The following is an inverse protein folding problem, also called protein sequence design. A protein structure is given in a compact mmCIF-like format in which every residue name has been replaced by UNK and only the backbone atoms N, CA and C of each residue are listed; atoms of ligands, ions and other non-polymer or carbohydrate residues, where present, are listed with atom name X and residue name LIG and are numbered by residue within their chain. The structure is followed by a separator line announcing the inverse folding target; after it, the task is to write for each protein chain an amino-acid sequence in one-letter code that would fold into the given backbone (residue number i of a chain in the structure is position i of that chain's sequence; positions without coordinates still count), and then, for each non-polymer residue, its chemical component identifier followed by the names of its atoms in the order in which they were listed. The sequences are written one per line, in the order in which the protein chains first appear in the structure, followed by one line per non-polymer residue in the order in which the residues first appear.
data_IF_453049840151
#
_entry.id   IF_453049840151
#
_cell.length_a   1.000
_cell.length_b   1.000
_cell.length_c   1.000
_cell.angle_alpha   90.00
_cell.angle_beta   90.00
_cell.angle_gamma   90.00
#
_symmetry.space_group_name_H-M   'P 1'
#
loop_
_entity.id
_entity.type
_entity.pdbx_description
1 polymer ?
#
# COMPACT_ATOMS: atom_id res chain seq x y z
N UNK A 1 -7.98 -13.25 16.46
CA UNK A 1 -7.04 -12.98 16.70
C UNK A 1 -6.41 -13.15 15.13
N UNK A 2 -6.46 -11.93 14.37
CA UNK A 2 -6.09 -12.13 12.83
C UNK A 2 -4.71 -11.94 12.88
N UNK A 3 -3.76 -13.42 11.87
CA UNK A 3 -2.62 -13.23 12.02
C UNK A 3 -2.48 -12.87 10.45
N UNK A 4 -1.47 -11.76 10.36
CA UNK A 4 -1.33 -10.93 8.93
C UNK A 4 -0.27 -12.20 8.77
N UNK A 5 -0.43 -12.86 7.49
CA UNK A 5 0.46 -13.59 6.97
C UNK A 5 0.98 -13.33 5.92
N UNK A 6 2.20 -14.02 4.91
CA UNK A 6 2.82 -13.49 4.02
C UNK A 6 3.26 -12.03 3.89
N UNK A 7 4.01 -11.69 5.10
CA UNK A 7 4.12 -9.50 5.00
C UNK A 7 5.34 -10.06 4.08
N UNK A 8 5.55 -9.03 3.22
CA UNK A 8 6.95 -8.28 2.28
C UNK A 8 7.15 -7.23 2.45
N UNK A 9 7.96 -6.51 3.43
CA UNK A 9 8.03 -4.94 3.73
C UNK A 9 8.80 -4.20 2.46
N UNK A 10 8.43 -3.76 2.03
CA UNK A 10 9.05 -3.01 0.89
C UNK A 10 10.49 -1.27 0.43
N UNK A 11 10.65 -1.27 2.35
CA UNK A 11 11.23 -0.51 2.80
C UNK A 11 12.83 -0.01 2.39
N UNK A 12 13.14 -1.29 1.88
CA UNK A 12 14.46 -1.37 1.22
C UNK A 12 14.56 -1.04 -0.44
N UNK A 13 13.62 -1.82 -1.28
CA UNK A 13 13.09 -1.39 -2.67
C UNK A 13 12.47 0.33 -1.96
N UNK A 14 12.36 0.95 -1.45
CA UNK A 14 12.11 2.35 -1.09
C UNK A 14 13.37 3.25 -0.83
N UNK A 15 13.87 2.64 -0.18
CA UNK A 15 15.38 3.39 0.29
C UNK A 15 16.48 3.41 -0.90
N UNK A 16 16.29 2.00 -2.02
CA UNK A 16 16.93 2.21 -3.07
C UNK A 16 16.71 3.39 -4.18
N UNK A 17 15.26 3.41 -4.39
CA UNK A 17 14.54 4.35 -4.87
C UNK A 17 14.72 6.08 -4.72
N UNK A 18 14.97 5.62 -3.50
CA UNK A 18 15.34 7.59 -2.93
C UNK A 18 16.61 7.74 -3.09
N UNK A 19 17.26 6.36 -3.25
CA UNK A 19 18.51 7.08 -3.38
C UNK A 19 19.32 7.32 -4.65
N UNK A 20 18.65 6.33 -5.61
CA UNK A 20 18.63 6.59 -6.94
C UNK A 20 18.41 7.85 -7.43
N UNK A 21 17.41 8.87 -6.89
CA UNK A 21 16.78 9.69 -7.15
C UNK A 21 18.22 11.11 -6.64
N UNK A 22 17.88 10.39 -5.54
CA UNK A 22 19.27 11.62 -4.32
C UNK A 22 20.25 11.91 -5.66
N UNK A 23 20.99 10.54 -6.29
CA UNK A 23 22.20 10.43 -7.01
C UNK A 23 21.53 11.17 -8.75
N UNK A 24 20.67 11.52 -8.78
CA UNK A 24 20.28 11.88 -10.09
C UNK A 24 20.41 10.44 -11.11
N UNK A 25 20.30 9.64 -11.02
CA UNK A 25 19.80 8.66 -11.97
C UNK A 25 18.49 8.25 -12.09
N UNK A 26 17.62 8.57 -11.27
CA UNK A 26 16.20 8.67 -11.81
C UNK A 26 15.73 10.26 -11.85
N UNK A 27 15.00 10.43 -13.23
CA UNK A 27 14.17 11.66 -12.48
C UNK A 27 13.31 11.83 -12.25
N UNK A 28 13.05 12.85 -11.02
CA UNK A 28 11.44 12.64 -10.48
C UNK A 28 9.96 12.45 -11.05
N UNK A 29 10.30 12.96 -12.54
CA UNK A 29 9.29 12.18 -13.22
C UNK A 29 8.68 11.03 -13.33
N UNK A 30 9.82 10.05 -13.12
CA UNK A 30 9.78 8.46 -13.51
C UNK A 30 9.26 7.91 -11.81
N UNK A 31 9.07 8.61 -10.67
CA UNK A 31 8.67 8.43 -9.28
C UNK A 31 7.75 9.06 -8.75
N UNK A 32 7.57 10.55 -9.12
CA UNK A 32 6.75 11.40 -8.68
C UNK A 32 5.59 10.95 -9.95
N UNK A 33 5.07 10.18 -10.51
CA UNK A 33 3.94 9.44 -11.44
C UNK A 33 2.62 8.77 -10.60
N UNK A 34 2.47 9.26 -9.71
CA UNK A 34 1.05 8.64 -8.94
C UNK A 34 -0.26 8.77 -9.71
N UNK A 35 -0.97 7.82 -10.44
CA UNK A 35 -1.88 8.26 -11.14
C UNK A 35 -2.95 9.27 -10.49
N UNK A 36 -4.09 10.10 -11.07
CA UNK A 36 -5.06 10.37 -10.37
C UNK A 36 -6.18 9.97 -9.81
N UNK A 37 -6.39 8.46 -10.16
CA UNK A 37 -7.03 7.67 -9.19
C UNK A 37 -6.51 7.37 -7.65
N UNK A 38 -5.14 7.02 -7.92
CA UNK A 38 -3.89 6.76 -6.68
C UNK A 38 -4.43 7.98 -5.60
N UNK A 39 -4.15 9.05 -6.44
CA UNK A 39 -4.13 10.44 -5.68
C UNK A 39 -5.76 11.12 -4.90
N UNK A 40 -6.72 9.86 -5.71
CA UNK A 40 -8.30 10.31 -5.26
C UNK A 40 -8.53 9.39 -4.24
N UNK A 41 -8.03 8.13 -4.13
CA UNK A 41 -7.72 7.38 -2.91
C UNK A 41 -7.58 7.75 -1.84
N UNK A 42 -6.18 8.39 -2.50
CA UNK A 42 -5.36 8.84 -0.97
C UNK A 42 -5.99 10.07 -0.11
N UNK A 43 -6.89 10.78 -0.60
CA UNK A 43 -7.68 11.66 -0.08
C UNK A 43 -9.34 10.93 0.21
N UNK A 44 -10.00 10.09 -0.14
CA UNK A 44 -11.19 9.56 0.41
C UNK A 44 -10.67 8.01 1.11
N UNK A 45 -9.87 7.46 0.85
CA UNK A 45 -9.64 6.01 1.72
C UNK A 45 -8.25 6.52 2.60
N UNK A 46 -7.62 7.34 2.48
CA UNK A 46 -6.41 6.93 2.67
C UNK A 46 -6.07 7.76 4.17
N UNK A 47 -5.08 7.34 5.20
CA UNK A 47 -4.50 7.41 6.07
C UNK A 47 -3.18 8.14 6.28
N UNK A 48 -3.65 9.83 7.23
CA UNK A 48 -2.34 10.29 6.83
C UNK A 48 -0.99 9.82 7.82
N UNK A 49 -0.31 9.91 7.54
CA UNK A 49 0.81 9.59 8.52
C UNK A 49 1.88 10.76 8.67
N UNK A 50 2.61 10.46 10.01
CA UNK A 50 3.09 11.89 10.47
C UNK A 50 4.71 11.80 9.52
N UNK A 51 5.12 10.65 8.72
CA UNK A 51 6.33 10.92 8.22
C UNK A 51 6.07 11.89 6.73
N UNK A 52 7.13 12.62 6.59
CA UNK A 52 7.32 13.56 5.71
C UNK A 52 7.41 12.92 4.06
N UNK A 53 7.38 13.31 3.23
CA UNK A 53 7.47 12.59 1.63
C UNK A 53 9.05 13.06 1.80
N UNK A 54 9.60 11.58 1.06
CA UNK A 54 11.13 11.76 1.12
C UNK A 54 11.49 12.13 -0.40
N UNK A 55 10.59 12.96 -1.18
CA UNK A 55 11.19 13.41 -2.29
C UNK A 55 11.14 14.89 -2.12
N UNK A 56 9.71 15.63 -1.87
CA UNK A 56 9.59 17.13 -1.80
C UNK A 56 9.81 17.43 -0.34
N UNK A 57 9.78 16.62 0.59
CA UNK A 57 10.14 17.10 2.07
C UNK A 57 9.16 18.41 2.50
N UNK A 58 7.76 18.74 1.82
CA UNK A 58 6.83 19.52 2.09
C UNK A 58 6.19 19.25 3.02
N UNK A 59 5.50 17.85 2.27
CA UNK A 59 4.12 17.33 2.44
C UNK A 59 4.28 15.61 3.03
N UNK A 60 3.58 15.79 4.48
CA UNK A 60 3.22 14.10 4.90
C UNK A 60 2.81 13.04 3.51
N UNK A 61 3.46 11.76 3.98
CA UNK A 61 2.84 10.64 2.93
C UNK A 61 1.74 10.32 3.87
N UNK A 62 0.65 10.09 2.63
CA UNK A 62 -1.25 9.56 3.11
C UNK A 62 -0.45 7.51 2.66
N UNK A 63 -0.63 6.93 3.66
CA UNK A 63 -1.06 5.12 3.42
C UNK A 63 -2.14 5.21 2.65
N UNK A 64 -2.57 4.40 2.03
CA UNK A 64 -3.82 4.05 0.52
C UNK A 64 -3.41 2.79 0.27
N UNK A 65 -4.62 1.86 1.48
CA UNK A 65 -4.67 0.34 1.32
C UNK A 65 -5.65 -0.19 0.63
N UNK A 66 -5.18 -1.29 -0.47
CA UNK A 66 -5.92 -1.86 -1.31
C UNK A 66 -6.02 -3.22 -1.35
N UNK A 67 -6.83 -3.76 -1.60
CA UNK A 67 -7.03 -4.91 -1.32
C UNK A 67 -7.29 -5.90 -2.78
N UNK A 68 -6.97 -7.00 -2.44
CA UNK A 68 -7.06 -8.31 -4.16
C UNK A 68 -7.29 -9.70 -3.31
N UNK A 69 -8.27 -10.47 -4.33
CA UNK A 69 -8.31 -11.61 -4.19
C UNK A 69 -9.34 -12.30 -4.47
N UNK A 70 -9.60 -13.32 -4.70
CA UNK A 70 -10.59 -13.88 -5.63
C UNK A 70 -12.02 -14.21 -5.10
N UNK A 71 -12.27 -14.21 -3.71
CA UNK A 71 -13.30 -14.36 -2.63
C UNK A 71 -13.73 -13.02 -2.71
N UNK A 72 -12.83 -11.62 -2.92
CA UNK A 72 -13.41 -10.33 -3.19
C UNK A 72 -14.61 -9.79 -4.14
N UNK A 73 -14.48 -10.54 -4.99
CA UNK A 73 -15.35 -10.11 -6.64
C UNK A 73 -15.33 -9.04 -6.70
N UNK A 74 -16.58 -8.44 -6.84
CA UNK A 74 -16.57 -6.18 -7.37
C UNK A 74 -15.33 -5.84 -6.17
N UNK A 75 -15.21 -6.41 -4.78
CA UNK A 75 -14.12 -5.53 -4.19
C UNK A 75 -12.99 -5.81 -4.67
N UNK A 76 -12.53 -6.62 -5.74
CA UNK A 76 -11.46 -6.73 -5.67
C UNK A 76 -10.29 -5.68 -6.55
N UNK A 77 -9.15 -5.00 -5.76
CA UNK A 77 -8.26 -3.66 -6.61
C UNK A 77 -9.38 -2.44 -5.94
N UNK A 78 -10.16 -2.72 -4.73
CA UNK A 78 -10.92 -1.29 -4.61
C UNK A 78 -9.71 -0.81 -3.43
N UNK A 79 -9.70 0.22 -3.30
CA UNK A 79 -8.97 1.28 -1.94
C UNK A 79 -9.96 1.19 -0.63
N UNK A 80 -9.18 0.69 0.62
CA UNK A 80 -10.16 0.43 1.92
C UNK A 80 -9.96 1.25 2.83
N UNK A 81 -10.46 1.70 3.69
CA UNK A 81 -9.54 2.01 4.97
C UNK A 81 -9.54 1.01 5.87
N UNK A 82 -8.61 1.35 6.84
CA UNK A 82 -8.06 0.37 7.99
C UNK A 82 -8.62 -0.55 8.61
N UNK A 83 -10.19 0.16 9.33
CA UNK A 83 -11.36 -0.13 9.78
C UNK A 83 -12.24 -1.63 9.37
N UNK A 84 -12.28 -1.04 7.73
CA UNK A 84 -13.02 -2.26 6.94
C UNK A 84 -11.69 -3.49 6.32
N UNK A 85 -10.88 -3.22 6.88
CA UNK A 85 -9.64 -4.76 6.42
C UNK A 85 -10.69 -5.44 7.62
N UNK A 86 -10.38 -5.00 9.28
CA UNK A 86 -10.95 -6.17 10.40
C UNK A 86 -12.48 -7.10 9.84
N UNK A 87 -12.99 -5.88 9.32
CA UNK A 87 -14.71 -6.46 8.93
C UNK A 87 -14.44 -7.47 7.90
N UNK A 88 -13.73 -7.07 6.65
CA UNK A 88 -13.64 -8.41 5.59
C UNK A 88 -12.32 -9.56 6.00
N UNK A 89 -11.28 -9.49 6.96
CA UNK A 89 -10.65 -10.59 7.55
C UNK A 89 -11.75 -11.26 8.22
N UNK A 90 -13.15 -11.21 8.59
CA UNK A 90 -14.37 -11.86 9.39
C UNK A 90 -14.75 -12.32 7.90
N UNK A 91 -15.37 -11.57 6.93
CA UNK A 91 -16.00 -12.29 5.94
C UNK A 91 -15.41 -12.92 4.97
N UNK A 92 -14.32 -13.02 4.29
CA UNK A 92 -13.46 -13.29 3.55
C UNK A 92 -12.74 -14.13 3.87
N UNK A 93 -12.62 -15.27 3.05
CA UNK A 93 -11.43 -16.43 3.17
C UNK A 93 -9.76 -16.01 3.31
N UNK A 94 -9.47 -15.55 1.89
CA UNK A 94 -8.15 -15.15 2.20
C UNK A 94 -7.93 -14.25 1.18
N UNK A 95 -7.73 -12.97 1.12
CA UNK A 95 -7.05 -11.60 0.64
C UNK A 95 -6.25 -10.99 0.86
N UNK A 96 -5.27 -10.48 -0.35
CA UNK A 96 -4.00 -9.89 -0.52
C UNK A 96 -4.36 -8.41 -0.33
N UNK A 97 -3.21 -7.49 0.70
CA UNK A 97 -3.40 -6.19 0.92
C UNK A 97 -2.62 -5.39 0.90
N UNK A 98 -2.73 -4.46 -0.55
CA UNK A 98 -1.39 -3.74 -0.20
C UNK A 98 -1.39 -2.51 -0.04
N UNK A 99 -0.51 -2.05 1.05
CA UNK A 99 -0.49 -0.76 1.57
C UNK A 99 0.34 0.31 1.22
N UNK A 100 0.28 1.42 -0.09
CA UNK A 100 1.01 2.41 -0.69
C UNK A 100 1.10 3.95 0.15
N UNK A 101 1.99 4.06 0.17
CA UNK A 101 2.23 5.55 0.28
C UNK A 101 2.13 6.07 -0.84
N UNK A 102 1.88 7.46 -0.53
CA UNK A 102 1.49 8.70 -1.58
C UNK A 102 1.43 9.94 -1.30
N UNK A 103 2.42 10.51 -1.65
CA UNK A 103 2.53 12.52 -1.64
C UNK A 103 0.84 13.09 -2.15
N UNK A 104 0.59 13.23 -1.81
CA UNK A 104 -0.77 14.11 -2.52
C UNK A 104 -0.02 15.75 -3.29
N UNK A 105 1.04 16.05 -2.99
CA UNK A 105 1.89 17.40 -3.28
C UNK A 105 2.73 17.13 -4.56
N UNK A 106 3.57 15.91 -4.60
CA UNK A 106 4.39 16.06 -5.76
C UNK A 106 3.91 14.78 -6.38
N UNK A 107 2.97 14.02 -5.85
CA UNK A 107 2.51 12.76 -6.84
C UNK A 107 3.34 11.74 -6.34
N UNK A 108 4.48 11.80 -5.49
CA UNK A 108 5.15 10.70 -5.10
C UNK A 108 4.11 9.36 -4.85
N UNK A 109 4.56 8.06 -4.98
CA UNK A 109 3.74 7.16 -4.95
C UNK A 109 4.71 5.79 -4.39
N UNK A 110 5.25 4.70 -3.28
CA UNK A 110 5.85 3.65 -3.47
C UNK A 110 4.89 2.66 -3.06
N UNK A 111 5.20 1.61 -2.87
CA UNK A 111 4.47 0.43 -2.40
C UNK A 111 5.19 0.14 -0.97
N UNK A 112 4.43 0.57 0.02
CA UNK A 112 5.18 -0.04 1.69
C UNK A 112 5.37 -0.77 2.32
N UNK A 113 4.23 -1.91 2.59
CA UNK A 113 4.19 -3.46 2.71
C UNK A 113 3.05 -4.31 1.67
N UNK A 114 3.25 -5.25 1.68
CA UNK A 114 2.02 -5.89 1.40
C UNK A 114 1.61 -7.19 2.54
N UNK A 115 0.34 -7.65 2.54
CA UNK A 115 1.07 -8.89 3.65
C UNK A 115 -1.11 -9.68 3.32
N UNK A 116 -1.13 -11.25 3.61
CA UNK A 116 -1.83 -11.30 3.44
C UNK A 116 -3.05 -11.67 4.93
N UNK A 117 -4.80 -11.53 4.68
CA UNK A 117 -5.90 -11.56 5.94
C UNK A 117 -6.82 -12.40 5.08
N UNK A 118 -7.29 -12.81 6.43
CA UNK A 118 -8.80 -13.68 6.29
C UNK A 118 -8.87 -14.81 6.98
N UNK A 119 -9.70 -16.08 6.94
CA UNK A 119 -9.74 -17.03 7.58
C UNK A 119 -9.32 -18.37 7.24
N UNK A 120 -8.92 -17.92 6.14
CA UNK A 120 -8.02 -18.85 6.02
C UNK A 120 -7.13 -20.04 6.27
N UNK A 121 -7.08 -21.13 6.21
CA UNK A 121 -6.31 -22.04 6.87
C UNK A 121 -4.67 -21.50 7.03
N UNK A 122 -4.12 -21.61 8.51
CA UNK A 122 -2.63 -21.05 8.74
C UNK A 122 -2.00 -22.23 7.65
N UNK A 123 -0.78 -21.93 6.95
CA UNK A 123 -0.09 -22.33 5.57
C UNK A 123 0.10 -23.61 5.80
N UNK A 124 -0.87 -24.86 5.92
CA UNK A 124 -0.52 -26.06 5.33
C UNK A 124 0.19 -25.81 3.74
N UNK A 125 1.90 -26.05 4.12
CA UNK A 125 2.83 -25.67 3.18
C UNK A 125 2.45 -27.32 2.14
N UNK A 126 1.84 -26.68 0.88
CA UNK A 126 1.55 -27.82 -0.13
C UNK A 126 2.64 -28.33 -0.78
N UNK A 127 3.28 -29.77 -0.30
CA UNK A 127 4.48 -30.85 -0.71
C UNK A 127 4.84 -30.31 -2.19
#
# INVERSE_FOLDING_TARGET
MWSQRRVVDYGLAKKAVVRSLRTGRTPLRDVCDAQPYLLRAARHFGERTARLCPVCEKENVTDVTYVYGDSLGRHAGQAKVTSELAVMAHDYDEFRVYVVEVCQGCSWNHLTVSYVLGNGPPDLVHP
#
